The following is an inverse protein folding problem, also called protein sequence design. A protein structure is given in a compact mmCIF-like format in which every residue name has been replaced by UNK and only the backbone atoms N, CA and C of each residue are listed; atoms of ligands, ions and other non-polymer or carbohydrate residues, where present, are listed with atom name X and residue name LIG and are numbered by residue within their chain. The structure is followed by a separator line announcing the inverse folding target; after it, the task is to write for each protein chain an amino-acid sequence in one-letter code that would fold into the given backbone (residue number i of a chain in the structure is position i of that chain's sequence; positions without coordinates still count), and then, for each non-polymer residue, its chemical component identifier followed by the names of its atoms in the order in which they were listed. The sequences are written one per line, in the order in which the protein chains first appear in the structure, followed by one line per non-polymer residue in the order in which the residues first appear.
data_IF_962273970925
#
_entry.id   IF_962273970925
#
_cell.length_a   1.000
_cell.length_b   1.000
_cell.length_c   1.000
_cell.angle_alpha   90.00
_cell.angle_beta   90.00
_cell.angle_gamma   90.00
#
_symmetry.space_group_name_H-M   'P 1'
#
loop_
_entity.id
_entity.type
_entity.pdbx_description
1 polymer ?
#
# COMPACT_ATOMS: atom_id res chain seq x y z
N UNK A 1 -17.91 11.78 10.47
CA UNK A 1 -18.27 10.60 10.73
C UNK A 1 -17.60 9.73 10.04
N UNK A 2 -17.07 10.33 8.95
CA UNK A 2 -15.76 9.74 8.01
C UNK A 2 -14.37 9.90 8.25
N UNK A 3 -14.24 10.68 8.91
CA UNK A 3 -12.65 10.73 10.18
C UNK A 3 -12.61 10.11 10.78
N UNK A 4 -13.66 9.79 11.79
CA UNK A 4 -13.61 8.99 12.85
C UNK A 4 -13.25 7.51 12.65
N UNK A 5 -13.88 6.75 11.33
CA UNK A 5 -13.80 5.61 10.91
C UNK A 5 -12.55 5.47 10.13
N UNK A 6 -12.32 6.67 9.52
CA UNK A 6 -10.63 6.47 9.13
C UNK A 6 -9.52 6.42 10.05
N UNK A 7 -9.82 7.06 11.44
CA UNK A 7 -8.69 6.84 12.57
C UNK A 7 -9.20 5.63 13.04
N UNK A 8 -10.15 4.74 13.40
CA UNK A 8 -10.11 3.61 13.94
C UNK A 8 -9.65 2.30 13.20
N UNK A 9 -9.46 2.68 11.72
CA UNK A 9 -9.09 1.60 10.80
C UNK A 9 -7.73 1.98 10.92
N UNK A 10 -7.48 3.14 10.66
CA UNK A 10 -5.79 3.36 11.25
C UNK A 10 -5.26 2.58 12.28
N UNK A 11 -5.75 3.04 13.13
CA UNK A 11 -5.26 2.15 14.48
C UNK A 11 -5.39 0.51 14.12
N UNK A 12 -6.44 -0.16 13.66
CA UNK A 12 -6.35 -1.78 13.47
C UNK A 12 -5.68 -1.75 12.53
N UNK A 13 -5.33 -1.47 11.50
CA UNK A 13 -4.16 -1.87 10.36
C UNK A 13 -2.99 -1.70 10.82
N UNK A 14 -2.82 -0.86 11.25
CA UNK A 14 -1.20 -0.11 11.92
C UNK A 14 -0.59 -1.31 13.07
N UNK A 15 -1.62 -2.32 13.64
CA UNK A 15 -1.63 -2.87 14.89
C UNK A 15 -1.31 -4.29 13.81
N UNK A 16 -2.25 -4.37 13.37
CA UNK A 16 -1.46 -5.81 12.28
C UNK A 16 -1.02 -5.73 11.35
N UNK A 17 -0.40 -4.73 11.07
CA UNK A 17 1.04 -5.01 10.63
C UNK A 17 2.41 -4.55 11.28
N UNK A 18 2.52 -4.25 12.59
CA UNK A 18 3.08 -4.38 13.95
C UNK A 18 3.29 -6.23 14.12
N UNK A 19 1.98 -6.61 14.40
CA UNK A 19 2.04 -7.97 14.71
C UNK A 19 2.48 -8.93 13.50
N UNK A 20 2.08 -8.31 12.63
CA UNK A 20 2.95 -9.26 11.50
C UNK A 20 4.42 -9.51 11.04
N UNK A 21 4.90 -8.19 12.03
CA UNK A 21 6.70 -7.96 12.12
C UNK A 21 7.07 -8.97 13.16
N UNK A 22 6.31 -9.37 14.15
CA UNK A 22 6.65 -10.12 15.49
C UNK A 22 6.41 -11.65 14.72
N UNK A 23 5.45 -11.85 13.71
CA UNK A 23 5.07 -13.23 12.98
C UNK A 23 6.58 -13.33 12.33
N UNK A 24 7.05 -12.60 11.41
CA UNK A 24 8.32 -12.26 10.61
C UNK A 24 9.49 -12.74 11.25
N UNK A 25 9.32 -11.75 12.82
CA UNK A 25 11.07 -12.13 13.42
C UNK A 25 10.77 -13.73 13.85
N UNK A 26 9.45 -14.86 14.56
CA UNK A 26 9.47 -15.57 15.19
C UNK A 26 10.03 -16.91 13.40
N UNK A 27 9.51 -16.15 12.65
CA UNK A 27 9.91 -17.39 10.85
C UNK A 27 11.60 -17.00 11.20
N UNK A 28 11.88 -15.79 11.04
CA UNK A 28 13.55 -15.52 11.07
C UNK A 28 14.05 -16.61 11.62
N UNK A 29 13.64 -16.30 13.36
CA UNK A 29 14.42 -17.21 14.31
C UNK A 29 14.46 -18.87 13.70
N UNK A 30 13.24 -19.52 13.20
CA UNK A 30 12.83 -20.52 12.61
C UNK A 30 14.04 -21.00 11.79
N UNK A 31 14.16 -20.20 10.49
CA UNK A 31 15.06 -20.23 9.22
C UNK A 31 16.51 -20.19 9.69
N UNK A 32 16.76 -19.51 11.06
CA UNK A 32 18.41 -19.51 11.65
C UNK A 32 18.46 -21.12 12.15
N UNK A 33 17.73 -21.45 13.02
CA UNK A 33 17.99 -22.55 13.71
C UNK A 33 18.03 -23.26 12.78
N UNK A 34 17.13 -23.93 11.29
CA UNK A 34 17.35 -24.46 10.41
C UNK A 34 18.60 -24.61 9.84
N UNK A 35 19.07 -23.56 9.51
CA UNK A 35 20.33 -23.19 8.58
C UNK A 35 21.15 -23.63 9.70
N UNK A 36 21.24 -23.91 10.66
CA UNK A 36 22.59 -23.61 11.87
C UNK A 36 22.48 -24.97 11.84
N UNK A 37 21.26 -26.08 12.01
CA UNK A 37 21.44 -27.44 11.54
C UNK A 37 21.43 -28.09 10.05
N UNK A 38 21.16 -27.34 8.96
CA UNK A 38 21.82 -27.65 7.97
C UNK A 38 23.10 -28.56 7.59
N UNK A 39 23.30 -30.00 7.03
CA UNK A 39 24.72 -30.34 6.42
C UNK A 39 25.45 -30.13 5.53
N UNK A 40 24.50 -28.89 4.80
CA UNK A 40 25.50 -28.08 3.65
C UNK A 40 26.90 -27.94 4.09
N UNK A 41 28.06 -26.81 3.23
CA UNK A 41 29.11 -26.46 3.48
C UNK A 41 28.81 -25.57 4.54
N UNK A 42 30.12 -25.29 4.98
CA UNK A 42 30.42 -24.56 6.22
C UNK A 42 30.23 -22.67 5.76
N UNK A 43 30.71 -22.67 4.25
CA UNK A 43 31.10 -21.29 3.83
C UNK A 43 29.71 -20.86 3.48
N UNK A 44 28.76 -21.56 3.14
CA UNK A 44 27.83 -21.15 2.48
C UNK A 44 26.73 -21.43 3.52
N UNK A 45 26.64 -21.98 4.95
CA UNK A 45 26.30 -21.91 6.13
C UNK A 45 26.40 -20.54 6.89
N UNK A 46 27.63 -20.44 6.91
CA UNK A 46 27.90 -18.80 7.60
C UNK A 46 27.47 -17.82 6.66
N UNK A 47 27.37 -17.66 5.47
CA UNK A 47 26.61 -16.30 4.80
C UNK A 47 25.42 -16.87 4.90
N UNK A 48 24.94 -17.45 4.55
CA UNK A 48 23.14 -17.88 4.92
C UNK A 48 23.08 -17.41 6.44
N UNK A 49 23.66 -17.59 7.44
CA UNK A 49 23.29 -17.03 8.69
C UNK A 49 23.96 -15.58 9.78
N UNK A 50 24.66 -15.32 8.47
CA UNK A 50 25.38 -13.83 8.45
C UNK A 50 24.17 -12.69 8.17
N UNK A 51 23.29 -13.61 6.89
CA UNK A 51 22.26 -12.69 6.19
C UNK A 51 20.85 -12.68 7.02
N UNK A 52 20.27 -14.07 7.41
CA UNK A 52 19.02 -13.78 7.99
C UNK A 52 20.13 -13.05 9.57
N UNK A 53 20.45 -13.10 10.19
CA UNK A 53 20.59 -12.79 11.58
C UNK A 53 20.97 -11.30 11.31
N UNK A 54 21.30 -10.82 10.11
CA UNK A 54 21.34 -9.18 9.61
C UNK A 54 19.48 -8.59 9.20
N UNK A 55 19.06 -9.84 8.81
CA UNK A 55 17.32 -9.09 8.48
C UNK A 55 17.08 -9.39 9.98
N UNK A 56 16.74 -10.17 10.50
CA UNK A 56 16.51 -10.00 11.73
C UNK A 56 16.79 -8.66 13.24
N UNK A 57 17.57 -8.62 12.82
CA UNK A 57 18.03 -7.15 13.24
C UNK A 57 17.83 -5.87 12.87
N UNK A 58 17.68 -5.77 11.40
CA UNK A 58 17.14 -4.86 11.21
C UNK A 58 15.16 -5.04 11.25
N UNK A 59 15.08 -5.94 11.06
CA UNK A 59 13.70 -5.74 11.17
C UNK A 59 13.00 -5.41 12.91
N UNK A 60 13.97 -6.07 13.84
CA UNK A 60 13.68 -5.62 15.54
C UNK A 60 14.08 -4.08 15.16
N UNK A 61 15.34 -3.39 14.74
CA UNK A 61 15.20 -2.12 15.06
C UNK A 61 14.77 -0.82 14.51
N UNK A 62 14.13 -1.38 13.41
CA UNK A 62 13.07 -0.09 12.85
C UNK A 62 11.63 -0.51 12.59
N UNK A 63 11.22 -1.49 12.82
CA UNK A 63 9.33 -2.17 12.98
C UNK A 63 9.02 -1.44 11.78
N UNK A 64 9.84 -1.62 10.66
CA UNK A 64 9.12 -0.71 9.43
C UNK A 64 7.68 -0.95 8.96
N UNK A 65 6.77 -0.44 8.93
CA UNK A 65 5.19 -0.92 8.37
C UNK A 65 5.23 0.65 6.97
N UNK A 66 4.08 0.02 6.42
CA UNK A 66 3.97 1.02 4.93
C UNK A 66 1.69 0.82 5.00
N UNK A 67 1.43 1.93 5.43
CA UNK A 67 0.32 2.11 5.34
C UNK A 67 -0.26 2.98 4.47
N UNK A 68 -1.09 2.89 3.05
CA UNK A 68 -1.59 3.21 2.16
C UNK A 68 -2.81 3.62 1.85
N UNK A 69 -3.31 3.83 0.91
CA UNK A 69 -4.85 3.89 -0.13
C UNK A 69 -4.43 3.64 -1.30
N UNK A 70 -5.12 3.50 -1.98
CA UNK A 70 -5.86 2.82 -3.28
C UNK A 70 -7.17 3.24 -3.78
N UNK A 71 -7.43 3.39 -4.75
CA UNK A 71 -8.73 4.32 -5.93
C UNK A 71 -8.62 5.92 -5.30
N UNK A 72 -7.97 6.19 -4.96
CA UNK A 72 -7.52 7.87 -4.83
C UNK A 72 -8.45 8.51 -6.22
N UNK A 73 -7.61 8.22 -7.65
CA UNK A 73 -8.59 8.56 -8.76
C UNK A 73 -9.60 8.20 -8.88
N UNK A 74 -10.56 7.63 -8.34
CA UNK A 74 -12.21 6.87 -8.41
C UNK A 74 -12.41 7.50 -7.15
N UNK A 75 -11.83 7.93 -5.96
CA UNK A 75 -12.29 8.73 -4.81
C UNK A 75 -12.54 9.96 -5.38
N UNK A 76 -11.48 10.74 -6.17
CA UNK A 76 -11.94 12.45 -7.23
C UNK A 76 -13.27 12.12 -7.92
N UNK A 77 -13.20 11.30 -8.68
CA UNK A 77 -13.98 11.09 -9.54
C UNK A 77 -15.47 11.22 -9.17
N UNK A 78 -15.61 10.11 -7.89
CA UNK A 78 -17.01 9.95 -6.97
C UNK A 78 -17.12 11.42 -6.15
N UNK A 79 -16.45 11.87 -6.18
CA UNK A 79 -16.49 13.34 -5.54
C UNK A 79 -16.70 14.68 -6.56
N UNK A 80 -16.80 14.48 -7.75
CA UNK A 80 -17.29 14.99 -8.90
C UNK A 80 -15.90 16.08 -8.96
N UNK A 81 -14.71 15.77 -8.08
CA UNK A 81 -13.36 16.51 -8.65
C UNK A 81 -12.38 16.05 -9.36
N UNK A 82 -11.95 17.16 -10.53
CA UNK A 82 -11.26 16.88 -11.51
C UNK A 82 -9.75 16.85 -11.08
N UNK A 83 -9.32 15.44 -11.54
CA UNK A 83 -8.09 14.97 -11.00
C UNK A 83 -6.83 16.01 -11.75
N UNK A 84 -6.17 16.59 -10.85
CA UNK A 84 -4.92 17.93 -11.66
C UNK A 84 -5.37 19.49 -11.21
N UNK A 85 -6.95 19.29 -11.04
CA UNK A 85 -7.23 20.83 -10.30
C UNK A 85 -6.53 21.01 -8.97
N UNK A 86 -6.56 22.36 -8.63
CA UNK A 86 -6.24 22.64 -7.43
C UNK A 86 -6.82 22.17 -6.29
N UNK A 87 -8.75 22.36 -6.56
CA UNK A 87 -9.47 21.79 -5.58
C UNK A 87 -9.21 20.26 -5.70
N UNK A 88 -9.11 19.10 -5.89
CA UNK A 88 -8.75 17.94 -6.35
C UNK A 88 -7.40 17.82 -5.27
N UNK A 89 -6.50 18.47 -5.68
CA UNK A 89 -5.09 18.62 -4.88
C UNK A 89 -4.76 18.50 -3.64
N UNK A 90 -6.04 19.43 -2.86
CA UNK A 90 -6.17 20.71 -2.15
C UNK A 90 -7.32 19.28 -0.99
N UNK A 91 -8.16 18.93 -1.61
CA UNK A 91 -8.59 17.54 -0.71
C UNK A 91 -7.90 16.49 -0.66
N UNK A 92 -7.09 15.82 -1.82
CA UNK A 92 -6.12 15.13 -1.61
C UNK A 92 -5.11 15.24 -0.49
N UNK A 93 -4.43 16.27 -0.28
CA UNK A 93 -3.87 16.74 0.98
C UNK A 93 -4.56 16.73 2.14
N UNK A 94 -5.52 16.87 2.49
CA UNK A 94 -6.18 16.53 3.94
C UNK A 94 -6.61 15.38 3.47
N UNK A 95 -6.62 14.54 2.80
CA UNK A 95 -7.09 12.88 2.95
C UNK A 95 -5.37 12.42 3.45
N UNK A 96 -4.56 12.77 2.49
CA UNK A 96 -3.41 12.15 3.15
C UNK A 96 -2.75 12.22 4.45
N UNK A 97 -2.89 13.95 4.84
CA UNK A 97 -2.75 14.89 6.42
C UNK A 97 -3.81 13.89 7.33
N UNK A 98 -4.79 13.48 7.26
CA UNK A 98 -5.35 12.71 7.59
C UNK A 98 -4.90 11.20 8.02
N UNK A 99 -4.87 10.52 6.98
CA UNK A 99 -4.07 9.38 7.44
C UNK A 99 -2.84 9.04 8.19
N UNK A 100 -1.81 10.34 7.90
CA UNK A 100 -0.66 10.57 8.28
C UNK A 100 -0.70 10.71 9.85
N UNK A 101 -1.23 11.15 10.16
CA UNK A 101 -2.00 12.10 11.48
C UNK A 101 -2.12 10.88 12.50
N UNK A 102 -3.02 10.01 11.75
CA UNK A 102 -3.92 9.08 12.66
C UNK A 102 -2.55 7.77 12.76
N UNK A 103 -2.04 7.74 11.66
CA UNK A 103 -0.88 6.58 11.21
C UNK A 103 0.40 6.55 12.22
N UNK A 104 0.80 8.11 12.98
CA UNK A 104 1.30 8.66 13.55
C UNK A 104 0.92 8.39 14.80
N UNK A 105 -0.60 8.66 15.16
CA UNK A 105 -1.22 8.35 16.55
C UNK A 105 -0.94 6.98 17.08
N UNK A 106 -1.94 6.33 15.77
CA UNK A 106 -1.88 4.71 16.06
C UNK A 106 -0.21 4.55 16.83
N UNK A 107 0.99 4.59 15.55
CA UNK A 107 2.23 4.42 16.05
C UNK A 107 2.98 4.83 17.77
N UNK A 108 2.64 5.50 18.09
CA UNK A 108 2.53 6.52 19.35
C UNK A 108 2.08 6.03 20.45
N UNK A 109 0.95 5.52 20.51
CA UNK A 109 -0.08 4.68 21.00
C UNK A 109 0.34 3.21 21.46
N UNK A 110 0.94 2.63 20.25
CA UNK A 110 1.70 1.34 20.71
C UNK A 110 2.85 1.39 21.27
N UNK A 111 3.53 2.60 20.85
CA UNK A 111 4.74 3.08 21.74
C UNK A 111 4.56 2.68 23.06
N UNK A 112 3.68 3.51 23.59
CA UNK A 112 3.19 3.33 25.09
C UNK A 112 2.82 2.18 25.72
N UNK A 113 2.51 1.22 25.26
CA UNK A 113 1.81 -0.22 25.19
C UNK A 113 3.64 -0.91 25.11
N UNK A 114 4.05 -0.79 24.30
CA UNK A 114 4.51 -2.26 23.67
C UNK A 114 6.15 -1.83 23.65
N UNK A 115 6.66 -0.18 23.83
CA UNK A 115 7.83 0.08 23.75
C UNK A 115 7.98 1.13 22.27
N UNK A 116 8.74 2.07 21.84
CA UNK A 116 9.27 2.33 21.03
C UNK A 116 10.12 1.72 20.21
N UNK A 117 10.49 1.98 18.90
CA UNK A 117 11.15 1.40 18.20
C UNK A 117 12.86 1.62 18.83
N UNK A 118 13.84 0.19 18.86
CA UNK A 118 14.96 0.47 19.99
C UNK A 118 15.66 1.58 19.09
N UNK A 119 15.79 1.73 18.12
CA UNK A 119 16.66 3.31 17.86
C UNK A 119 16.01 4.22 17.48
N UNK A 120 15.09 4.90 18.05
CA UNK A 120 14.52 5.78 18.30
C UNK A 120 15.26 6.96 19.04
N UNK A 121 15.47 8.31 18.06
CA UNK A 121 15.87 9.45 19.42
C UNK A 121 15.79 10.42 18.44
N UNK A 122 14.69 11.34 19.03
CA UNK A 122 14.07 12.30 19.00
C UNK A 122 14.35 13.59 18.66
N UNK A 123 16.28 13.78 19.05
CA UNK A 123 16.86 14.70 18.41
C UNK A 123 17.47 14.22 17.46
N UNK A 124 17.91 12.73 16.86
CA UNK A 124 17.89 12.65 15.55
C UNK A 124 16.90 13.34 14.45
N UNK A 125 15.53 13.25 14.93
CA UNK A 125 14.48 13.50 14.25
C UNK A 125 13.97 15.16 13.94
N UNK A 126 14.82 15.95 14.64
CA UNK A 126 13.86 17.61 14.86
C UNK A 126 13.82 18.20 13.80
N UNK A 127 15.27 17.55 13.04
CA UNK A 127 14.92 18.02 11.49
C UNK A 127 14.19 17.91 10.62
N UNK A 128 13.82 16.56 10.25
CA UNK A 128 12.89 15.76 9.74
C UNK A 128 11.74 16.77 9.21
N UNK A 129 11.63 16.65 7.80
CA UNK A 129 10.76 17.53 7.30
C UNK A 129 9.24 16.80 7.87
N UNK A 130 9.21 15.74 7.80
CA UNK A 130 7.85 14.46 8.15
C UNK A 130 7.53 15.37 9.50
N UNK A 131 8.32 14.94 10.23
CA UNK A 131 8.28 15.05 11.77
C UNK A 131 7.72 16.79 11.96
N UNK A 132 8.36 18.04 11.14
CA UNK A 132 8.06 18.63 11.51
C UNK A 132 6.73 18.75 11.24
N UNK A 133 5.77 18.59 10.11
CA UNK A 133 4.48 18.26 9.27
C UNK A 133 3.45 17.70 10.14
N UNK A 134 4.12 16.85 11.41
CA UNK A 134 3.32 15.96 12.30
C UNK A 134 3.22 17.13 13.45
N UNK A 135 4.07 17.86 13.90
CA UNK A 135 4.40 18.81 15.03
C UNK A 135 3.25 20.10 14.60
N UNK A 136 3.15 20.41 13.29
CA UNK A 136 2.10 21.55 12.87
C UNK A 136 0.43 21.15 12.55
N UNK A 137 0.71 19.62 12.39
CA UNK A 137 -0.68 19.52 12.16
C UNK A 137 -1.38 18.62 13.39
N UNK A 138 -0.80 18.40 14.60
CA UNK A 138 -0.85 18.36 15.63
C UNK A 138 0.09 18.29 16.53
N UNK A 139 0.26 18.99 17.65
CA UNK A 139 1.52 19.74 18.24
C UNK A 139 1.23 18.56 19.73
N UNK A 140 -0.17 18.14 19.81
CA UNK A 140 -0.34 17.43 20.80
C UNK A 140 0.45 16.20 20.98
N UNK A 141 -0.09 15.54 19.19
CA UNK A 141 0.39 14.03 19.33
C UNK A 141 2.08 14.22 19.51
N UNK A 142 2.36 15.38 18.72
CA UNK A 142 4.24 15.82 18.56
C UNK A 142 4.35 15.48 19.64
N UNK A 143 4.08 16.36 21.21
CA UNK A 143 4.86 16.17 22.47
C UNK A 143 4.54 14.80 23.38
N UNK A 144 3.34 13.69 22.54
CA UNK A 144 3.25 12.65 23.65
C UNK A 144 4.06 11.93 22.87
N UNK A 145 4.88 11.82 21.19
CA UNK A 145 5.86 11.28 20.83
C UNK A 145 7.24 11.94 20.86
N UNK A 146 7.69 12.80 21.22
CA UNK A 146 8.70 13.17 21.83
C UNK A 146 9.32 12.81 23.64
N UNK A 147 7.46 12.53 24.24
CA UNK A 147 7.68 11.85 25.35
C UNK A 147 7.86 10.32 25.58
N UNK A 148 7.04 9.29 24.64
CA UNK A 148 6.91 8.08 24.41
C UNK A 148 7.89 7.47 23.33
N UNK A 149 8.20 8.63 22.18
CA UNK A 149 8.56 7.46 21.33
C UNK A 149 7.17 7.26 20.12
N UNK A 150 7.65 6.60 19.53
CA UNK A 150 6.80 5.79 18.39
C UNK A 150 7.06 4.24 18.00
N UNK A 151 5.87 3.32 18.20
CA UNK A 151 7.06 2.34 17.73
C UNK A 151 7.42 1.97 16.05
N UNK A 152 7.02 2.54 15.05
CA UNK A 152 7.75 2.06 13.80
C UNK A 152 7.74 3.06 13.71
N UNK A 153 9.62 3.05 12.50
CA UNK A 153 10.32 3.70 12.53
C UNK A 153 9.68 4.40 10.38
N UNK A 154 9.22 3.69 9.82
CA UNK A 154 8.73 4.18 8.21
C UNK A 154 7.29 3.33 9.00
N UNK A 155 5.50 4.57 8.80
CA UNK A 155 4.13 4.07 8.62
C UNK A 155 3.80 4.19 7.55
N UNK A 156 4.20 4.97 6.31
CA UNK A 156 3.45 5.42 5.55
C UNK A 156 4.04 4.45 4.22
N UNK A 157 3.03 4.59 3.30
CA UNK A 157 3.31 4.13 1.46
C UNK A 157 2.91 4.45 0.62
N UNK A 158 2.72 5.04 -0.27
CA UNK A 158 2.43 5.27 -1.68
C UNK A 158 2.68 3.94 -2.09
N UNK A 159 2.05 2.70 -2.18
CA UNK A 159 2.43 1.62 -3.16
C UNK A 159 1.39 1.25 -4.71
N UNK A 160 1.97 0.71 -5.51
CA UNK A 160 1.22 0.73 -6.87
C UNK A 160 -0.25 -0.03 -6.56
N UNK A 161 -0.52 -0.89 -5.80
CA UNK A 161 -1.36 -1.54 -5.54
C UNK A 161 -2.41 -2.35 -6.71
N UNK A 162 -1.93 -2.88 -7.79
CA UNK A 162 -1.95 -3.01 -9.24
C UNK A 162 -2.98 -4.36 -8.56
N UNK A 163 -2.48 -5.49 -8.12
CA UNK A 163 -3.54 -6.91 -7.83
C UNK A 163 -4.43 -6.58 -6.91
N UNK A 164 -4.45 -5.53 -6.01
CA UNK A 164 -5.59 -5.22 -5.15
C UNK A 164 -6.11 -4.35 -5.27
N UNK A 165 -5.88 -3.20 -6.71
CA UNK A 165 -7.10 -2.71 -7.10
C UNK A 165 -7.98 -3.39 -8.53
N UNK A 166 -7.44 -4.38 -9.06
CA UNK A 166 -7.71 -5.65 -9.82
C UNK A 166 -9.01 -6.02 -8.82
N UNK A 167 -8.76 -6.75 -7.84
CA UNK A 167 -9.64 -7.24 -6.99
C UNK A 167 -10.77 -6.31 -6.37
N UNK A 168 -10.51 -5.20 -6.14
CA UNK A 168 -11.59 -4.05 -5.57
C UNK A 168 -12.05 -3.11 -7.21
N UNK A 169 -12.03 -3.84 -8.05
CA UNK A 169 -12.15 -3.05 -9.58
C UNK A 169 -12.33 -1.51 -9.40
N UNK A 170 -11.17 -0.98 -8.91
CA UNK A 170 -10.70 0.61 -8.74
C UNK A 170 -9.56 1.03 -9.20
N UNK A 171 -9.33 2.47 -9.64
CA UNK A 171 -7.94 2.96 -10.00
C UNK A 171 -7.39 2.26 -8.83
N UNK A 172 -5.43 2.19 -8.75
CA UNK A 172 -4.67 1.34 -8.13
C UNK A 172 -3.68 2.85 -7.68
N UNK A 173 -3.32 3.10 -6.34
CA UNK A 173 -2.84 3.66 -5.80
C UNK A 173 -3.46 5.22 -5.48
N UNK A 174 -3.20 5.96 -6.10
CA UNK A 174 -3.16 7.74 -6.50
C UNK A 174 -3.28 7.82 -7.93
N UNK A 175 -3.31 6.86 -8.42
CA UNK A 175 -2.80 7.33 -9.87
C UNK A 175 -4.71 7.75 -10.25
N UNK A 176 -4.87 8.60 -11.22
CA UNK A 176 -6.23 8.26 -12.21
C UNK A 176 -7.01 7.33 -13.13
N UNK A 177 -7.44 7.14 -13.23
CA UNK A 177 -8.11 5.78 -14.61
C UNK A 177 -7.12 6.44 -15.65
N UNK A 178 -6.54 5.54 -16.56
CA UNK A 178 -5.58 5.76 -17.46
C UNK A 178 -6.37 6.19 -18.76
N UNK A 179 -6.95 5.12 -19.07
CA UNK A 179 -8.23 5.15 -19.85
C UNK A 179 -9.46 4.85 -19.46
N UNK A 180 -10.74 5.19 -20.21
CA UNK A 180 -12.52 4.94 -19.36
C UNK A 180 -12.41 3.50 -19.97
N UNK A 181 -12.00 3.80 -21.44
CA UNK A 181 -12.18 2.66 -22.38
C UNK A 181 -10.68 2.06 -23.03
N UNK A 182 -10.77 1.02 -23.35
CA UNK A 182 -9.06 1.04 -23.99
C UNK A 182 -9.67 -0.72 -24.66
N UNK A 183 -9.05 -1.08 -25.88
CA UNK A 183 -8.76 -2.34 -26.44
C UNK A 183 -7.50 -3.30 -26.25
N UNK A 184 -8.35 -4.72 -25.31
CA UNK A 184 -7.34 -5.35 -25.30
C UNK A 184 -6.88 -6.30 -26.04
N UNK A 185 -6.25 -6.57 -26.30
CA UNK A 185 -5.68 -8.29 -27.29
C UNK A 185 -4.72 -9.41 -26.21
N UNK A 186 -5.56 -10.43 -26.86
CA UNK A 186 -5.77 -11.61 -26.24
C UNK A 186 -4.67 -12.70 -27.22
N UNK A 187 -4.08 -13.60 -26.87
CA UNK A 187 -3.43 -14.34 -27.44
C UNK A 187 -4.74 -15.80 -27.67
N UNK A 188 -4.74 -16.12 -28.55
CA UNK A 188 -5.69 -17.32 -28.61
C UNK A 188 -4.75 -18.78 -28.32
N UNK A 189 -5.31 -19.36 -27.18
CA UNK A 189 -4.96 -20.96 -26.82
C UNK A 189 -5.09 -21.92 -27.87
N UNK A 190 -4.31 -22.59 -28.30
CA UNK A 190 -4.54 -23.65 -29.04
C UNK A 190 -6.30 -24.79 -28.94
N UNK A 191 -6.21 -24.19 -27.74
CA UNK A 191 -7.23 -24.96 -27.21
C UNK A 191 -8.80 -24.58 -26.93
N UNK A 192 -8.78 -23.01 -27.24
CA UNK A 192 -9.99 -22.10 -27.31
C UNK A 192 -10.86 -21.87 -29.09
N UNK A 193 -11.63 -23.37 -29.39
CA UNK A 193 -11.28 -23.55 -30.58
C UNK A 193 -12.45 -22.79 -31.87
N UNK A 194 -13.49 -22.55 -30.41
CA UNK A 194 -14.51 -21.41 -31.18
C UNK A 194 -14.02 -19.76 -31.03
N UNK A 195 -13.16 -19.58 -30.46
CA UNK A 195 -12.80 -18.01 -30.73
C UNK A 195 -12.61 -17.30 -31.74
N UNK A 196 -13.58 -16.37 -31.91
CA UNK A 196 -13.18 -15.35 -32.95
C UNK A 196 -11.74 -14.73 -33.20
N UNK A 197 -11.01 -15.10 -34.28
CA UNK A 197 -9.55 -14.26 -34.56
C UNK A 197 -10.00 -12.78 -35.08
N UNK A 198 -9.14 -11.87 -34.34
CA UNK A 198 -9.14 -10.64 -34.70
C UNK A 198 -8.19 -10.23 -35.34
N UNK A 199 -6.91 -10.41 -35.06
CA UNK A 199 -6.00 -10.33 -35.66
C UNK A 199 -4.82 -11.88 -35.77
N UNK A 200 -4.35 -11.37 -36.95
CA UNK A 200 -2.83 -12.86 -37.10
C UNK A 200 -1.79 -11.58 -37.07
N UNK A 201 -0.47 -12.07 -36.07
CA UNK A 201 0.63 -11.43 -36.25
C UNK A 201 1.65 -11.90 -37.17
N UNK A 202 2.71 -11.12 -37.77
CA UNK A 202 3.78 -11.85 -38.79
C UNK A 202 4.39 -13.58 -38.14
N UNK A 203 4.36 -13.90 -37.21
CA UNK A 203 4.43 -15.52 -36.66
C UNK A 203 3.30 -16.62 -37.04
N UNK A 204 2.10 -15.92 -37.12
CA UNK A 204 0.84 -16.56 -37.34
C UNK A 204 -0.03 -16.86 -36.39
N UNK A 205 -0.01 -16.15 -35.32
CA UNK A 205 -0.10 -16.49 -33.74
C UNK A 205 -1.59 -15.21 -33.84
N UNK A 206 -2.78 -16.06 -33.74
CA UNK A 206 -4.12 -15.60 -33.06
C UNK A 206 -4.57 -14.85 -32.27
N UNK A 207 -4.77 -13.58 -32.57
CA UNK A 207 -5.15 -13.16 -30.69
C UNK A 207 -7.08 -12.33 -31.08
N UNK A 208 -7.66 -12.49 -30.33
CA UNK A 208 -9.04 -11.71 -30.08
C UNK A 208 -8.81 -10.04 -29.58
N UNK A 209 -9.46 -9.51 -30.03
CA UNK A 209 -9.56 -7.93 -29.77
C UNK A 209 -10.87 -7.57 -29.25
N UNK A 210 -10.98 -7.05 -27.81
CA UNK A 210 -12.38 -6.49 -26.95
C UNK A 210 -11.63 -5.24 -26.71
N UNK A 211 -12.77 -4.82 -26.14
CA UNK A 211 -13.05 -3.57 -25.36
C UNK A 211 -12.78 -3.79 -23.92
N UNK A 212 -12.33 -3.01 -22.98
CA UNK A 212 -12.27 -3.24 -21.74
C UNK A 212 -12.64 -1.78 -20.88
N UNK A 213 -13.82 -2.00 -20.07
CA UNK A 213 -14.50 -0.69 -20.09
C UNK A 213 -13.83 -0.39 -18.07
N UNK A 214 -13.40 0.32 -17.81
CA UNK A 214 -13.37 0.76 -16.50
C UNK A 214 -14.78 0.67 -15.29
N UNK A 215 -14.57 -0.15 -14.46
CA UNK A 215 -15.83 -0.53 -13.68
C UNK A 215 -16.34 0.48 -13.29
N UNK A 216 -16.19 1.39 -12.62
CA UNK A 216 -16.94 2.90 -11.97
C UNK A 216 -17.33 3.95 -13.05
N UNK A 217 -16.42 3.82 -14.48
CA UNK A 217 -16.97 4.67 -15.84
C UNK A 217 -18.79 3.99 -16.32
N UNK A 218 -18.70 2.63 -16.24
CA UNK A 218 -19.59 2.11 -16.32
C UNK A 218 -20.81 2.33 -15.74
N UNK A 219 -20.83 2.15 -14.22
CA UNK A 219 -21.36 2.67 -12.97
C UNK A 219 -21.92 3.78 -13.13
N UNK A 220 -20.93 4.91 -13.62
CA UNK A 220 -21.53 6.37 -13.96
C UNK A 220 -22.19 6.67 -15.07
N UNK A 221 -21.75 5.84 -16.29
CA UNK A 221 -23.01 6.00 -17.60
C UNK A 221 -24.45 5.35 -17.14
N UNK A 222 -24.61 4.32 -16.67
CA UNK A 222 -25.60 3.87 -15.85
C UNK A 222 -26.59 4.76 -15.28
N UNK A 223 -25.51 5.46 -13.91
CA UNK A 223 -26.25 6.06 -13.26
C UNK A 223 -27.07 7.54 -14.25
N UNK A 224 -26.61 7.82 -15.19
CA UNK A 224 -26.47 9.24 -16.07
C UNK A 224 -27.41 8.58 -17.03
N UNK A 225 -28.10 7.24 -17.16
CA UNK A 225 -28.71 6.92 -18.11
C UNK A 225 -28.60 6.48 -19.35
N UNK A 226 -27.45 6.85 -19.40
CA UNK A 226 -26.74 5.81 -20.77
C UNK A 226 -26.95 4.35 -20.63
N UNK A 227 -27.43 3.77 -22.15
CA UNK A 227 -28.04 2.29 -22.50
C UNK A 227 -26.06 1.61 -22.27
N UNK A 228 -25.92 1.02 -21.61
CA UNK A 228 -24.56 0.37 -21.39
C UNK A 228 -25.01 -1.38 -21.49
N UNK A 229 -26.35 -1.65 -22.28
CA UNK A 229 -26.15 -3.22 -22.53
C UNK A 229 -25.68 -3.38 -24.11
N UNK A 230 -24.97 -2.36 -24.76
CA UNK A 230 -24.27 -2.57 -25.93
C UNK A 230 -22.82 -2.38 -25.64
N UNK A 231 -21.84 -2.72 -24.77
CA UNK A 231 -21.09 -2.01 -23.99
C UNK A 231 -20.04 -3.40 -24.39
#
# INVERSE_FOLDING_TARGET
STLLASSAASDVYKRQMDDIIDLELEKVEQIIEKIAADPEDLDVRRVELELWKKIREMARKGRRTGLGITAEGDMLAALGLRYGTQEAIDFAVEVQKTLAVEAYRASVKMAAERGAFPVYDAAKEKDNPMIARIREADPELYAEMEKTGRRNIAMLTIAPTGTTSLMSQTTSGIEPVFRTVYKRRRKINPSDKDTHVDYEDETGEKFQEYNVYHHNFVKWLEANGYDTSKL
#
